data_IF_330554663993
#
_entry.id   IF_330554663993
#
_cell.length_a   1.000
_cell.length_b   1.000
_cell.length_c   1.000
_cell.angle_alpha   90.00
_cell.angle_beta   90.00
_cell.angle_gamma   90.00
#
_symmetry.space_group_name_H-M   'P 1'
#
loop_
_entity.id
_entity.type
_entity.pdbx_description
1 polymer ?
#
# COMPACT_ATOMS: atom_id res chain seq x y z
N UNK A 1 -2.60 -22.62 -8.97
CA UNK A 1 -2.77 -21.45 -7.89
C UNK A 1 -2.99 -21.98 -6.62
N UNK A 2 -2.32 -21.13 -5.30
CA UNK A 2 -2.69 -21.57 -4.21
C UNK A 2 -3.98 -20.81 -3.95
N UNK A 3 -4.90 -21.89 -2.73
CA UNK A 3 -5.74 -21.12 -2.12
C UNK A 3 -5.91 -19.39 -1.76
N UNK A 4 -6.88 -18.58 -1.53
CA UNK A 4 -6.75 -17.11 -0.67
C UNK A 4 -5.87 -16.98 0.37
N UNK A 5 -7.16 -18.34 1.39
CA UNK A 5 -6.39 -18.11 2.65
C UNK A 5 -4.89 -18.43 3.24
N UNK A 6 -4.42 -19.75 1.94
CA UNK A 6 -2.85 -19.66 2.25
C UNK A 6 -1.66 -19.01 1.66
N UNK A 7 -2.08 -17.91 0.52
CA UNK A 7 -1.43 -17.21 0.43
C UNK A 7 -0.84 -15.97 1.06
N UNK A 8 0.14 -15.40 1.49
CA UNK A 8 0.99 -14.51 2.21
C UNK A 8 0.78 -13.17 1.27
N UNK A 9 1.20 -12.19 2.30
CA UNK A 9 0.93 -10.60 1.81
C UNK A 9 1.11 -10.41 0.12
N UNK A 10 2.68 -10.90 0.18
CA UNK A 10 3.37 -10.73 -1.32
C UNK A 10 2.22 -11.37 -2.66
N UNK A 11 1.89 -12.85 -2.04
CA UNK A 11 1.39 -13.69 -3.27
C UNK A 11 -0.20 -13.00 -3.23
N UNK A 12 -0.89 -12.26 -2.49
CA UNK A 12 -2.06 -11.52 -2.28
C UNK A 12 -1.84 -10.75 -3.15
N UNK A 13 -0.69 -9.04 -3.01
CA UNK A 13 -0.77 -8.35 -3.48
C UNK A 13 -0.31 -8.58 -5.34
N UNK A 14 0.42 -9.23 -5.82
CA UNK A 14 0.28 -10.11 -7.14
C UNK A 14 -1.11 -10.27 -7.79
N UNK A 15 -1.88 -10.91 -7.02
CA UNK A 15 -3.17 -10.94 -7.36
C UNK A 15 -4.16 -9.91 -7.69
N UNK A 16 -3.98 -8.97 -6.49
CA UNK A 16 -4.97 -7.84 -6.44
C UNK A 16 -4.56 -6.83 -8.07
N UNK A 17 -2.82 -6.72 -7.67
CA UNK A 17 -2.54 -6.27 -9.17
C UNK A 17 -3.05 -6.69 -10.54
N UNK A 18 -2.71 -8.03 -10.73
CA UNK A 18 -3.44 -9.17 -11.54
C UNK A 18 -4.95 -8.46 -12.31
N UNK A 19 -5.74 -8.26 -10.67
CA UNK A 19 -7.44 -8.12 -11.44
C UNK A 19 -7.91 -6.52 -11.91
N UNK A 20 -6.55 -5.51 -10.82
CA UNK A 20 -6.82 -3.89 -10.93
C UNK A 20 -5.54 -3.47 -11.63
N UNK A 21 -5.03 -3.80 -12.29
CA UNK A 21 -3.66 -3.11 -12.97
C UNK A 21 -3.44 -1.66 -12.67
N UNK A 22 -5.11 -1.34 -13.88
CA UNK A 22 -4.82 0.17 -14.54
C UNK A 22 -5.24 0.98 -12.61
N UNK A 23 -5.52 0.01 -11.56
CA UNK A 23 -5.74 1.03 -10.64
C UNK A 23 -3.88 1.71 -9.98
N UNK A 24 -2.95 0.72 -10.37
CA UNK A 24 -1.97 0.59 -9.79
C UNK A 24 -0.89 2.04 -9.72
N UNK A 25 -1.29 2.60 -10.79
CA UNK A 25 -0.29 3.56 -10.86
C UNK A 25 -0.83 4.87 -10.12
N UNK A 26 -1.94 5.03 -10.05
CA UNK A 26 -3.08 6.07 -9.15
C UNK A 26 -2.61 5.62 -7.79
N UNK A 27 -3.19 4.75 -7.26
CA UNK A 27 -2.25 4.41 -6.32
C UNK A 27 -0.74 4.45 -5.65
N UNK A 28 0.13 4.10 -6.60
CA UNK A 28 1.22 4.65 -6.02
C UNK A 28 2.06 6.15 -6.23
N UNK A 29 1.28 6.81 -6.96
CA UNK A 29 1.32 7.69 -6.62
C UNK A 29 1.01 8.67 -5.14
N UNK A 30 -0.45 8.46 -5.05
CA UNK A 30 -0.88 8.40 -3.81
C UNK A 30 -0.26 8.34 -2.55
N UNK A 31 0.18 7.33 -2.62
CA UNK A 31 1.54 6.24 -1.24
C UNK A 31 2.19 7.38 -1.67
N UNK A 32 2.95 7.63 -2.25
CA UNK A 32 4.12 8.64 -2.61
C UNK A 32 3.71 9.95 -1.73
N UNK A 33 2.77 10.68 -2.26
CA UNK A 33 2.30 12.02 -1.72
C UNK A 33 1.72 11.46 0.17
N UNK A 34 1.30 10.56 0.24
CA UNK A 34 1.37 10.30 1.77
C UNK A 34 2.56 10.03 2.57
N UNK A 35 3.52 9.18 1.92
CA UNK A 35 4.72 9.36 2.49
C UNK A 35 5.69 10.69 2.63
N UNK A 36 5.36 11.64 1.94
CA UNK A 36 6.06 12.79 1.62
C UNK A 36 5.22 13.91 2.64
N UNK A 37 3.94 13.76 2.92
CA UNK A 37 3.15 14.16 3.69
C UNK A 37 3.14 13.70 5.70
N UNK A 38 3.31 12.87 5.54
CA UNK A 38 3.89 11.83 7.06
C UNK A 38 5.10 12.43 7.56
N UNK A 39 6.32 12.46 6.61
CA UNK A 39 7.70 13.07 6.66
C UNK A 39 7.22 14.24 7.20
N UNK A 40 6.81 15.37 6.20
CA UNK A 40 6.61 16.62 6.50
C UNK A 40 5.97 16.83 7.74
N UNK A 41 4.87 16.02 8.64
CA UNK A 41 4.46 16.82 9.63
C UNK A 41 4.70 15.89 10.53
N UNK A 42 5.88 14.91 10.46
CA UNK A 42 6.84 13.88 11.82
C UNK A 42 6.60 14.71 13.07
N UNK A 43 6.45 16.04 13.13
CA UNK A 43 6.59 16.42 14.52
C UNK A 43 5.07 16.98 14.80
N UNK A 44 4.28 16.93 14.30
CA UNK A 44 2.60 17.35 14.52
C UNK A 44 2.05 16.42 15.67
N UNK A 45 1.76 17.08 16.54
CA UNK A 45 0.65 15.93 17.34
C UNK A 45 -0.27 15.39 17.70
N UNK A 46 -0.36 14.84 16.41
CA UNK A 46 -1.16 14.10 15.59
C UNK A 46 -2.02 12.99 16.61
N UNK A 47 -2.82 13.32 17.43
CA UNK A 47 -3.61 11.91 18.23
C UNK A 47 -3.42 10.70 17.36
N UNK A 48 -2.57 9.57 17.82
CA UNK A 48 -2.07 8.13 17.18
C UNK A 48 -2.67 7.10 17.56
N UNK A 49 -4.22 6.85 17.05
CA UNK A 49 -4.54 5.56 17.57
C UNK A 49 -4.13 5.07 16.28
N UNK A 50 -3.27 3.81 16.10
CA UNK A 50 -2.94 2.90 15.43
C UNK A 50 -2.74 2.18 16.21
N UNK A 51 -3.05 0.86 16.61
CA UNK A 51 -3.37 0.13 17.14
C UNK A 51 -1.94 -1.15 16.89
N UNK A 52 -1.64 -1.15 15.61
CA UNK A 52 -0.50 -2.34 14.99
C UNK A 52 0.98 -1.61 15.29
N UNK A 53 1.48 -0.51 15.24
CA UNK A 53 2.69 -0.12 15.35
C UNK A 53 2.89 1.60 16.16
N UNK A 54 4.12 1.98 16.35
CA UNK A 54 4.54 2.91 16.96
C UNK A 54 4.60 3.83 16.26
N UNK A 55 4.08 5.47 16.45
CA UNK A 55 4.07 6.42 15.19
C UNK A 55 5.49 6.52 14.55
N UNK A 56 7.03 6.04 15.63
CA UNK A 56 8.15 6.16 15.19
C UNK A 56 8.53 5.08 13.76
N UNK A 57 7.96 4.23 14.33
CA UNK A 57 7.83 2.67 13.06
C UNK A 57 6.94 3.32 11.45
N UNK A 58 5.93 3.82 12.33
CA UNK A 58 5.22 4.11 11.08
C UNK A 58 5.60 5.47 10.13
N UNK A 59 6.50 6.37 10.66
CA UNK A 59 7.52 7.26 9.76
C UNK A 59 8.27 6.50 9.13
N UNK A 60 9.26 5.60 9.82
CA UNK A 60 9.94 4.87 9.01
C UNK A 60 9.49 3.72 8.08
N UNK A 61 8.33 3.34 7.96
CA UNK A 61 7.66 2.42 6.82
C UNK A 61 7.57 3.64 6.08
N UNK A 62 6.99 4.44 6.06
CA UNK A 62 6.45 6.06 5.18
C UNK A 62 8.16 6.55 4.52
N UNK A 63 9.28 6.36 5.57
CA UNK A 63 10.50 6.42 4.99
C UNK A 63 10.93 5.77 3.76
N UNK A 64 10.63 4.15 4.00
CA UNK A 64 11.01 3.08 3.60
C UNK A 64 10.58 2.92 2.09
N UNK A 65 9.01 3.47 2.13
CA UNK A 65 8.41 2.94 0.97
C UNK A 65 8.64 4.56 -0.11
N UNK A 66 8.60 5.33 0.38
CA UNK A 66 9.34 6.70 -0.26
C UNK A 66 10.27 6.49 -0.99
N UNK A 67 11.20 6.13 0.03
CA UNK A 67 13.33 5.41 -1.00
C UNK A 67 12.70 4.36 -2.23
N UNK A 68 11.65 3.38 -1.92
CA UNK A 68 12.01 2.84 -2.99
C UNK A 68 10.83 2.98 -4.00
N UNK A 69 9.81 4.10 -3.85
CA UNK A 69 9.21 4.52 -4.92
C UNK A 69 9.84 5.60 -5.70
N UNK A 70 10.74 6.46 -5.11
CA UNK A 70 11.72 7.19 -5.99
C UNK A 70 12.73 6.20 -6.99
N UNK A 71 12.79 5.12 -6.71
CA UNK A 71 13.49 4.28 -7.67
C UNK A 71 13.00 3.48 -8.33
N UNK A 72 11.81 2.42 -7.46
CA UNK A 72 11.36 1.76 -8.51
C UNK A 72 9.54 1.80 -9.41
N UNK A 73 8.71 3.15 -9.03
CA UNK A 73 7.95 3.74 -8.92
C UNK A 73 7.25 2.97 -10.53
N UNK A 74 8.28 3.40 -11.62
CA UNK A 74 7.60 3.22 -12.75
C UNK A 74 7.85 1.75 -13.09
N UNK A 75 8.39 0.94 -12.65
CA UNK A 75 9.05 -0.58 -12.97
C UNK A 75 7.47 -1.13 -12.05
N UNK A 76 7.34 -0.42 -10.70
CA UNK A 76 5.65 -1.18 -9.83
C UNK A 76 4.86 -0.47 -10.87
N UNK A 77 4.60 0.59 -11.67
CA UNK A 77 3.60 0.05 -12.55
C UNK A 77 2.99 -0.74 -13.64
N UNK A 78 3.80 -1.16 -14.00
CA UNK A 78 4.12 -2.45 -14.85
C UNK A 78 4.63 -3.55 -14.48
N UNK A 79 4.89 -3.89 -13.38
CA UNK A 79 5.34 -5.63 -13.01
C UNK A 79 5.10 -5.68 -11.51
N UNK A 80 4.02 -6.39 -11.51
CA UNK A 80 3.17 -6.98 -10.19
C UNK A 80 4.16 -7.59 -9.28
N UNK A 81 5.28 -8.20 -9.79
CA UNK A 81 6.20 -8.94 -8.80
C UNK A 81 6.69 -7.91 -8.00
N UNK A 82 7.41 -6.87 -8.68
CA UNK A 82 7.95 -5.78 -8.16
C UNK A 82 7.28 -5.16 -7.49
N UNK A 83 6.02 -4.79 -7.69
CA UNK A 83 5.04 -3.90 -6.50
C UNK A 83 4.60 -5.05 -5.59
N UNK A 84 4.40 -6.08 -5.71
CA UNK A 84 4.08 -6.99 -4.20
C UNK A 84 5.95 -7.00 -3.14
N UNK A 85 6.80 -7.38 -4.24
CA UNK A 85 8.04 -7.57 -3.05
C UNK A 85 8.79 -5.83 -2.94
N UNK A 86 8.43 -5.03 -3.26
CA UNK A 86 8.68 -3.72 -2.54
C UNK A 86 7.70 -3.05 -1.57
N UNK A 87 6.73 -3.30 -1.84
CA UNK A 87 5.65 -2.34 -1.15
C UNK A 87 5.35 -3.64 0.23
N UNK A 88 4.63 -5.07 -0.21
CA UNK A 88 4.40 -6.21 0.76
C UNK A 88 5.54 -7.06 1.27
N UNK A 89 6.53 -6.73 1.90
CA UNK A 89 7.58 -7.57 2.12
C UNK A 89 6.98 -7.22 3.72
N UNK A 90 7.17 -7.94 4.47
CA UNK A 90 7.15 -7.69 6.37
C UNK A 90 5.84 -6.90 6.60
N UNK A 91 6.49 -5.52 7.54
CA UNK A 91 5.79 -4.92 8.19
C UNK A 91 5.15 -3.86 7.00
N UNK A 92 5.86 -3.52 5.59
CA UNK A 92 5.04 -3.02 4.61
C UNK A 92 4.00 -3.03 4.07
N UNK A 93 4.08 -4.53 4.12
CA UNK A 93 2.46 -5.12 4.04
C UNK A 93 1.17 -4.30 4.68
N UNK A 94 1.41 -3.75 6.11
CA UNK A 94 0.04 -3.35 6.79
C UNK A 94 -0.12 -1.86 6.20
N UNK A 95 1.31 -1.34 6.08
CA UNK A 95 1.79 0.11 5.71
C UNK A 95 0.69 0.40 4.11
N UNK A 96 1.16 -0.29 3.66
CA UNK A 96 0.18 -0.50 1.83
C UNK A 96 -0.78 -0.70 2.44
N UNK A 97 -1.60 -2.11 2.66
CA UNK A 97 -2.81 -2.25 2.39
C UNK A 97 -3.74 -1.13 3.30
N UNK A 98 -3.32 -0.88 4.16
CA UNK A 98 -3.69 0.16 4.94
C UNK A 98 -4.13 1.42 3.93
N UNK A 99 -2.73 2.12 3.44
CA UNK A 99 -3.55 3.02 2.19
C UNK A 99 -3.72 2.44 0.80
N UNK A 100 -3.56 1.03 0.35
CA UNK A 100 -4.59 0.76 -0.27
C UNK A 100 -6.33 0.96 -0.27
N UNK A 101 -6.35 0.97 1.26
CA UNK A 101 -8.11 1.19 1.21
C UNK A 101 -8.49 2.04 1.16
N UNK A 102 -7.60 3.48 1.96
CA UNK A 102 -7.40 4.96 2.09
C UNK A 102 -7.63 4.84 0.32
N UNK A 103 -7.09 4.66 -0.59
CA UNK A 103 -7.06 5.05 -1.72
C UNK A 103 -8.32 4.77 -2.43
N UNK A 104 -8.94 3.20 -2.70
CA UNK A 104 -10.29 2.91 -2.67
C UNK A 104 -11.60 3.83 -2.06
N UNK A 105 -11.22 4.00 -0.91
CA UNK A 105 -12.35 5.15 -0.63
C UNK A 105 -12.56 6.62 -1.25
N UNK A 106 -11.54 6.93 -1.43
CA UNK A 106 -11.23 8.44 -1.64
C UNK A 106 -11.06 8.42 -3.28
N UNK A 107 -11.07 7.53 -3.96
CA UNK A 107 -10.78 7.44 -5.42
C UNK A 107 -12.44 7.83 -6.01
N UNK A 108 -11.84 9.08 -6.52
CA UNK A 108 -13.01 10.06 -7.82
C UNK A 108 -13.66 8.78 -8.56
N UNK A 109 -13.08 7.56 -8.81
CA UNK A 109 -13.46 7.15 -9.48
C UNK A 109 -14.11 5.81 -8.39
N UNK A 110 -15.70 5.71 -7.94
CA UNK A 110 -15.86 4.56 -7.43
C UNK A 110 -15.46 3.45 -8.31
N UNK A 111 -14.73 2.03 -7.30
CA UNK A 111 -14.93 0.56 -7.91
C UNK A 111 -14.67 -0.21 -6.66
N UNK A 112 -16.02 -0.23 -6.23
CA UNK A 112 -16.69 -1.12 -5.62
C UNK A 112 -15.80 -2.54 -5.22
N UNK A 113 -15.43 -3.29 -6.69
CA UNK A 113 -14.89 -4.47 -6.73
C UNK A 113 -13.27 -4.49 -5.92
N UNK A 114 -12.62 -3.22 -6.57
CA UNK A 114 -11.28 -2.81 -5.93
C UNK A 114 -11.36 -2.80 -4.68
N UNK A 115 -12.24 -2.07 -4.19
CA UNK A 115 -12.30 -1.76 -2.35
C UNK A 115 -13.14 -3.43 -1.62
N UNK A 116 -13.60 -3.97 -2.16
CA UNK A 116 -13.99 -5.35 -1.88
C UNK A 116 -13.12 -6.02 -1.88
N UNK A 117 -12.11 -6.35 -3.06
CA UNK A 117 -10.72 -7.29 -3.13
C UNK A 117 -9.63 -6.92 -2.15
N UNK A 118 -9.35 -5.61 -1.90
CA UNK A 118 -8.32 -5.04 -0.60
C UNK A 118 -9.25 -5.52 0.27
N UNK A 119 -9.91 -5.46 0.96
CA UNK A 119 -10.85 -6.09 2.23
C UNK A 119 -10.54 -7.35 2.36
N UNK A 120 -11.17 -8.27 1.41
CA UNK A 120 -11.12 -9.47 1.60
C UNK A 120 -9.61 -10.49 0.98
N UNK A 121 -8.23 -9.04 0.89
CA UNK A 121 -7.26 -9.90 0.82
C UNK A 121 -6.44 -9.45 2.02
N UNK A 122 -6.70 -8.35 2.63
CA UNK A 122 -5.66 -8.13 3.54
C UNK A 122 -6.74 -8.03 4.80
N UNK A 123 -7.84 -7.76 5.00
CA UNK A 123 -8.10 -7.87 6.37
C UNK A 123 -9.68 -8.39 6.45
#
# INVERSE_FOLDING_TARGET
>A
MKQLNKMNAHGKAILLYQLFADEIPGFLSMLRGMCQFIRRNKDSNIEWDRQLCTYDEWIALANNIEQRLKKYQPLMANHATLFAEHLFDDKLAIFTAYYLLVHANFSLREQPKFKQAITLFFF
#
